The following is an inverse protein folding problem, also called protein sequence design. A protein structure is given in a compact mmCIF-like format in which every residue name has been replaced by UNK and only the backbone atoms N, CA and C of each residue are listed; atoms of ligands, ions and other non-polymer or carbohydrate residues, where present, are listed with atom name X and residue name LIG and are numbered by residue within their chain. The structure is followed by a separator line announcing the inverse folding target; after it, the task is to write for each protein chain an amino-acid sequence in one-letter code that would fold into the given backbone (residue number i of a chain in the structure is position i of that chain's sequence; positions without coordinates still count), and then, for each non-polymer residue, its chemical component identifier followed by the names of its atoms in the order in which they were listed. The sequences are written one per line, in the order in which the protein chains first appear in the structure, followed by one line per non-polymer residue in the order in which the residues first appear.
data_IF_905101397708
#
_entry.id   IF_905101397708
#
_cell.length_a   1.000
_cell.length_b   1.000
_cell.length_c   1.000
_cell.angle_alpha   90.00
_cell.angle_beta   90.00
_cell.angle_gamma   90.00
#
_symmetry.space_group_name_H-M   'P 1'
#
loop_
_entity.id
_entity.type
_entity.pdbx_description
1 polymer ?
#
# COMPACT_ATOMS: atom_id res chain seq x y z
N UNK A 1 1.58 8.41 -26.03
CA UNK A 1 1.41 7.08 -25.10
C UNK A 1 0.18 7.91 -24.13
N UNK A 2 -1.00 6.95 -23.90
CA UNK A 2 -1.96 7.53 -22.77
C UNK A 2 -1.21 7.47 -21.43
N UNK A 3 -1.37 8.43 -20.49
CA UNK A 3 -0.99 9.00 -19.46
C UNK A 3 -1.27 8.35 -18.71
N UNK A 4 -0.69 7.24 -17.92
CA UNK A 4 -0.98 6.56 -16.89
C UNK A 4 -1.70 7.37 -15.81
N UNK A 5 -3.26 7.00 -14.99
CA UNK A 5 -3.87 7.93 -14.48
C UNK A 5 -3.08 7.76 -13.17
N UNK A 6 -2.66 8.83 -12.27
CA UNK A 6 -1.85 8.62 -10.74
C UNK A 6 -2.87 8.29 -10.12
N UNK A 7 -2.04 8.25 -8.56
CA UNK A 7 -2.98 7.14 -7.33
C UNK A 7 -4.33 9.08 -7.44
N UNK A 8 -3.65 10.34 -7.38
CA UNK A 8 -4.38 11.29 -7.26
C UNK A 8 -5.48 11.52 -7.84
N UNK A 9 -5.35 10.93 -9.58
CA UNK A 9 -6.33 10.89 -10.13
C UNK A 9 -7.87 9.92 -9.97
N UNK A 10 -7.30 9.13 -9.66
CA UNK A 10 -8.22 8.15 -9.29
C UNK A 10 -8.63 8.07 -8.17
N UNK A 11 -8.07 8.65 -6.89
CA UNK A 11 -8.97 8.99 -5.86
C UNK A 11 -9.95 10.67 -5.74
N UNK A 12 -9.46 11.18 -6.53
CA UNK A 12 -10.51 12.55 -7.24
C UNK A 12 -11.84 11.99 -7.81
N UNK A 13 -11.50 10.86 -8.90
CA UNK A 13 -12.65 10.40 -9.39
C UNK A 13 -13.39 9.76 -8.62
N UNK A 14 -12.68 9.05 -7.43
CA UNK A 14 -13.76 8.11 -6.45
C UNK A 14 -14.36 9.21 -5.67
N UNK A 15 -14.06 10.93 -5.58
CA UNK A 15 -14.83 11.27 -4.50
C UNK A 15 -15.54 12.60 -5.05
N UNK A 16 -15.92 12.03 -6.76
CA UNK A 16 -17.02 12.92 -7.33
C UNK A 16 -17.85 11.74 -7.66
N UNK A 17 -17.74 10.46 -7.56
CA UNK A 17 -18.76 9.38 -7.80
C UNK A 17 -19.87 9.56 -6.76
N UNK A 18 -21.17 9.95 -6.83
CA UNK A 18 -22.12 9.77 -5.81
C UNK A 18 -22.25 8.55 -5.20
N UNK A 19 -22.28 7.39 -5.93
CA UNK A 19 -21.94 5.96 -5.11
C UNK A 19 -20.97 5.95 -4.59
N UNK A 20 -19.22 6.43 -4.73
CA UNK A 20 -18.88 6.11 -3.57
C UNK A 20 -19.24 7.06 -2.45
N UNK A 21 -19.28 7.86 -2.37
CA UNK A 21 -19.55 9.28 -1.51
C UNK A 21 -20.82 8.14 -0.69
N UNK A 22 -21.66 7.55 -1.07
CA UNK A 22 -22.40 7.27 -0.36
C UNK A 22 -21.94 5.95 0.65
N UNK A 23 -20.99 4.89 -0.48
CA UNK A 23 -20.81 3.98 0.66
C UNK A 23 -19.39 4.12 1.03
N UNK A 24 -18.72 5.32 1.48
CA UNK A 24 -17.81 5.59 2.11
C UNK A 24 -18.36 6.42 3.23
N UNK A 25 -19.93 6.68 3.22
CA UNK A 25 -20.63 7.98 4.10
C UNK A 25 -21.63 7.35 5.29
N UNK A 26 -22.39 6.39 4.15
CA UNK A 26 -23.18 5.58 5.08
C UNK A 26 -23.12 4.47 4.82
N UNK A 27 -23.27 3.87 6.71
CA UNK A 27 -23.28 2.59 7.35
C UNK A 27 -24.07 1.99 6.49
N UNK A 28 -25.72 2.32 6.97
CA UNK A 28 -27.36 2.04 6.31
C UNK A 28 -27.05 1.71 4.41
N UNK A 29 -26.39 2.24 3.96
CA UNK A 29 -26.17 2.11 2.52
C UNK A 29 -24.94 1.19 2.17
N UNK A 30 -24.11 0.79 3.41
CA UNK A 30 -23.23 -0.62 3.16
C UNK A 30 -23.97 -1.46 3.39
N UNK A 31 -24.74 -1.63 4.86
CA UNK A 31 -25.66 -3.26 4.96
C UNK A 31 -26.35 -3.08 3.62
N UNK A 32 -27.41 -2.27 3.21
CA UNK A 32 -28.41 -2.54 2.18
C UNK A 32 -27.32 -3.03 1.22
N UNK A 33 -26.44 -2.68 0.45
CA UNK A 33 -25.31 -3.03 -0.78
C UNK A 33 -24.89 -4.45 -0.35
N UNK A 34 -24.75 -4.72 1.15
CA UNK A 34 -24.16 -6.50 1.37
C UNK A 34 -25.02 -7.05 1.06
N UNK A 35 -26.26 -6.78 1.99
CA UNK A 35 -27.48 -7.40 1.95
C UNK A 35 -28.06 -8.02 0.14
N UNK A 36 -28.14 -6.47 -0.42
CA UNK A 36 -28.32 -6.92 -1.87
C UNK A 36 -27.35 -8.31 -2.77
N UNK A 37 -26.33 -8.08 -2.25
CA UNK A 37 -25.47 -8.96 -2.94
C UNK A 37 -25.11 -9.68 -2.37
N UNK A 38 -25.54 -10.58 -1.27
CA UNK A 38 -25.64 -11.68 -0.61
C UNK A 38 -26.95 -12.40 -1.15
N UNK A 39 -28.18 -11.52 -0.98
CA UNK A 39 -29.25 -12.26 -1.80
C UNK A 39 -29.24 -12.43 -3.01
N UNK A 40 -28.55 -11.65 -3.83
CA UNK A 40 -28.12 -12.04 -5.58
C UNK A 40 -27.27 -13.45 -5.38
N UNK A 41 -26.28 -13.68 -4.94
CA UNK A 41 -25.45 -14.70 -4.69
C UNK A 41 -26.23 -15.90 -4.27
N UNK A 42 -26.98 -15.65 -3.17
CA UNK A 42 -28.00 -16.51 -3.21
C UNK A 42 -29.03 -17.62 -4.34
N UNK A 43 -29.52 -16.79 -4.61
CA UNK A 43 -30.11 -16.44 -6.10
C UNK A 43 -29.36 -17.18 -6.79
N UNK A 44 -27.90 -17.08 -7.24
CA UNK A 44 -27.64 -17.69 -8.03
C UNK A 44 -27.35 -19.21 -7.80
N UNK A 45 -26.67 -19.65 -6.76
CA UNK A 45 -26.51 -20.64 -5.97
C UNK A 45 -27.92 -21.71 -5.97
N UNK A 46 -29.01 -21.41 -5.20
CA UNK A 46 -29.68 -22.05 -5.70
C UNK A 46 -30.34 -22.11 -6.86
N UNK A 47 -30.41 -21.10 -7.81
CA UNK A 47 -31.10 -21.45 -9.44
C UNK A 47 -29.94 -22.85 -10.17
N UNK A 48 -28.60 -22.39 -9.67
CA UNK A 48 -27.93 -23.47 -10.28
C UNK A 48 -28.28 -24.65 -9.80
N UNK A 49 -28.14 -25.00 -8.18
CA UNK A 49 -28.84 -26.29 -7.68
C UNK A 49 -29.70 -27.33 -8.31
N UNK A 50 -30.85 -25.91 -8.57
CA UNK A 50 -32.20 -26.34 -9.30
C UNK A 50 -32.50 -26.57 -10.69
N UNK A 51 -31.17 -25.46 -11.25
CA UNK A 51 -32.49 -25.91 -13.03
C UNK A 51 -30.78 -26.72 -13.37
N UNK A 52 -30.09 -27.17 -12.47
CA UNK A 52 -28.93 -28.21 -13.01
C UNK A 52 -29.52 -29.73 -12.87
N UNK A 53 -30.30 -29.72 -12.14
CA UNK A 53 -31.23 -31.40 -12.12
C UNK A 53 -32.59 -31.08 -13.28
N UNK A 54 -33.03 -29.92 -13.83
CA UNK A 54 -34.14 -29.70 -14.37
C UNK A 54 -33.85 -29.57 -15.78
N UNK A 55 -32.88 -29.22 -16.17
CA UNK A 55 -32.78 -29.00 -17.75
C UNK A 55 -33.02 -27.61 -18.06
N UNK A 56 -32.37 -26.38 -17.69
CA UNK A 56 -32.52 -25.08 -18.15
C UNK A 56 -33.89 -24.86 -18.90
N UNK A 57 -35.13 -24.56 -17.95
CA UNK A 57 -36.45 -24.09 -18.42
C UNK A 57 -36.50 -22.80 -18.25
N UNK A 58 -36.89 -21.92 -19.12
CA UNK A 58 -36.93 -20.47 -19.35
C UNK A 58 -38.06 -20.03 -17.91
N UNK A 59 -38.00 -19.46 -16.86
CA UNK A 59 -38.09 -18.93 -16.09
C UNK A 59 -37.82 -19.62 -14.47
N UNK A 60 -36.95 -20.79 -14.36
CA UNK A 60 -36.31 -21.12 -13.27
C UNK A 60 -35.95 -20.36 -12.58
N UNK A 61 -34.94 -19.34 -13.15
CA UNK A 61 -34.77 -18.46 -11.84
C UNK A 61 -35.70 -17.88 -10.96
N UNK A 62 -36.84 -17.40 -11.61
CA UNK A 62 -37.83 -16.55 -10.46
C UNK A 62 -38.98 -17.52 -10.04
N UNK A 63 -38.60 -19.04 -10.00
CA UNK A 63 -40.25 -20.04 -9.51
C UNK A 63 -39.67 -20.33 -8.09
N UNK A 64 -38.46 -20.19 -7.56
CA UNK A 64 -38.07 -20.61 -6.22
C UNK A 64 -37.80 -19.41 -4.96
N UNK A 65 -38.47 -18.19 -5.57
CA UNK A 65 -37.59 -16.86 -4.60
C UNK A 65 -38.43 -16.96 -3.52
N UNK A 66 -40.01 -17.24 -3.27
CA UNK A 66 -39.81 -17.78 -1.89
C UNK A 66 -39.86 -19.12 -0.91
N UNK A 67 -38.53 -19.85 -1.76
CA UNK A 67 -37.91 -20.56 -1.20
C UNK A 67 -36.49 -20.49 0.02
N UNK A 68 -35.94 -18.93 -0.97
CA UNK A 68 -35.15 -18.60 0.15
C UNK A 68 -35.20 -18.01 1.21
N UNK A 69 -36.40 -17.25 1.44
CA UNK A 69 -37.05 -16.98 2.70
C UNK A 69 -37.52 -18.37 3.58
N UNK A 70 -36.52 -19.44 3.49
CA UNK A 70 -36.72 -20.29 4.69
C UNK A 70 -35.49 -20.41 5.98
N UNK A 71 -35.50 -20.80 6.67
CA UNK A 71 -35.12 -20.77 8.60
C UNK A 71 -33.56 -20.72 7.92
N UNK A 72 -33.32 -22.21 7.05
CA UNK A 72 -32.29 -22.44 6.83
C UNK A 72 -31.26 -21.34 5.82
N UNK A 73 -32.02 -20.67 4.99
CA UNK A 73 -31.10 -19.69 4.40
C UNK A 73 -30.99 -18.32 4.84
N UNK A 74 -31.42 -17.72 6.07
CA UNK A 74 -31.76 -16.41 6.98
C UNK A 74 -30.08 -16.77 7.45
N UNK A 75 -29.50 -17.91 8.06
CA UNK A 75 -28.36 -18.27 8.70
C UNK A 75 -27.43 -17.80 7.78
N UNK A 76 -27.66 -18.40 6.73
CA UNK A 76 -26.38 -18.59 5.12
C UNK A 76 -26.73 -17.00 4.65
N UNK A 77 -27.43 -16.08 4.66
CA UNK A 77 -27.69 -14.86 4.20
C UNK A 77 -27.01 -14.02 5.44
N UNK A 78 -27.39 -14.27 6.29
CA UNK A 78 -26.32 -13.35 7.56
C UNK A 78 -25.32 -13.48 7.67
N UNK A 79 -24.44 -14.91 7.19
CA UNK A 79 -22.92 -14.86 7.28
C UNK A 79 -22.40 -14.20 6.40
N UNK A 80 -23.11 -14.59 4.96
CA UNK A 80 -22.58 -13.73 3.82
C UNK A 80 -22.92 -12.30 3.72
N UNK A 81 -23.69 -11.62 4.36
CA UNK A 81 -23.85 -10.38 4.37
C UNK A 81 -23.11 -9.77 5.37
N UNK A 82 -22.63 -10.25 6.48
CA UNK A 82 -21.67 -9.84 7.38
C UNK A 82 -19.75 -10.28 6.94
N UNK A 83 -20.09 -11.18 5.86
CA UNK A 83 -18.61 -11.47 5.17
C UNK A 83 -18.57 -10.28 4.65
N UNK A 84 -19.63 -9.97 3.16
CA UNK A 84 -19.42 -8.83 2.46
C UNK A 84 -19.58 -7.30 3.30
N UNK A 85 -19.97 -7.04 4.24
CA UNK A 85 -19.92 -6.07 4.88
C UNK A 85 -18.33 -5.77 5.82
N UNK A 86 -18.15 -6.95 6.17
CA UNK A 86 -16.20 -6.86 6.26
C UNK A 86 -15.40 -6.68 5.24
N UNK A 87 -15.31 -6.76 4.21
CA UNK A 87 -14.81 -6.72 3.03
C UNK A 87 -14.98 -5.20 2.62
N UNK A 88 -16.18 -4.37 2.96
CA UNK A 88 -16.30 -3.07 2.87
C UNK A 88 -16.37 -1.98 3.70
N UNK A 89 -16.00 -2.89 5.02
CA UNK A 89 -15.01 -1.93 5.91
C UNK A 89 -13.99 -2.06 6.43
N UNK A 90 -12.92 -3.08 5.70
CA UNK A 90 -11.84 -3.81 5.48
C UNK A 90 -11.10 -2.18 4.86
N UNK A 91 -11.55 -1.95 3.32
CA UNK A 91 -11.37 -1.10 2.87
C UNK A 91 -10.83 0.32 3.60
N UNK A 92 -12.30 0.47 3.95
CA UNK A 92 -12.18 2.35 5.21
C UNK A 92 -11.21 2.14 6.39
N UNK A 93 -11.11 0.62 7.02
CA UNK A 93 -10.02 0.52 7.88
C UNK A 93 -8.54 0.51 7.39
N UNK A 94 -8.17 0.33 5.99
CA UNK A 94 -6.79 0.83 5.73
C UNK A 94 -6.62 1.89 5.23
N UNK A 95 -7.93 2.71 4.46
CA UNK A 95 -7.80 4.19 4.38
C UNK A 95 -7.23 4.80 5.68
N UNK A 96 -8.20 4.57 7.16
CA UNK A 96 -7.62 5.70 8.07
C UNK A 96 -5.99 5.04 8.52
N UNK A 97 -5.50 3.69 8.41
CA UNK A 97 -4.20 3.42 8.57
C UNK A 97 -3.58 4.28 8.28
N UNK A 98 -3.80 4.46 6.97
CA UNK A 98 -2.83 5.13 5.84
C UNK A 98 -3.05 6.78 6.48
N UNK A 99 -3.91 7.24 6.61
CA UNK A 99 -4.57 8.81 7.05
C UNK A 99 -3.39 8.68 8.09
N UNK A 100 -3.79 8.07 9.61
CA UNK A 100 -2.97 8.19 10.48
C UNK A 100 -1.36 7.70 10.32
N UNK A 101 -1.15 7.55 9.23
CA UNK A 101 0.41 7.07 9.02
C UNK A 101 0.82 8.33 8.53
N UNK A 102 0.26 9.03 7.41
CA UNK A 102 0.55 10.50 7.38
C UNK A 102 0.58 11.60 8.23
N UNK A 103 -0.71 11.28 9.21
CA UNK A 103 -0.35 12.05 10.04
C UNK A 103 0.69 12.11 11.07
N UNK A 104 0.90 10.74 11.58
CA UNK A 104 2.30 10.80 12.21
C UNK A 104 3.44 11.27 11.93
N UNK A 105 3.79 11.28 10.01
CA UNK A 105 4.93 11.51 9.74
C UNK A 105 5.08 13.46 9.59
N UNK A 106 4.32 13.59 9.35
CA UNK A 106 3.79 15.64 9.13
C UNK A 106 4.26 16.10 10.73
N UNK A 107 3.29 15.21 11.39
CA UNK A 107 3.57 15.60 12.69
C UNK A 107 4.78 15.14 13.27
N UNK A 108 5.89 14.20 12.98
CA UNK A 108 7.22 14.45 13.32
C UNK A 108 8.28 15.33 12.85
N UNK A 109 7.89 15.43 11.45
CA UNK A 109 8.83 16.93 10.77
C UNK A 109 8.27 17.94 11.63
N UNK A 110 7.09 18.72 11.79
CA UNK A 110 6.43 19.70 12.34
C UNK A 110 7.81 19.73 14.07
N UNK A 111 7.59 18.70 14.57
CA UNK A 111 7.76 18.52 16.33
C UNK A 111 9.26 19.13 16.32
N UNK A 112 10.37 18.57 15.58
CA UNK A 112 11.69 18.02 15.55
C UNK A 112 12.46 16.73 16.52
N UNK A 113 11.46 15.89 16.97
CA UNK A 113 11.23 14.64 17.66
C UNK A 113 12.05 13.42 16.81
N UNK A 114 12.67 13.38 16.99
CA UNK A 114 13.54 12.42 16.20
C UNK A 114 13.21 10.70 16.53
N UNK A 115 12.59 10.77 18.03
CA UNK A 115 12.19 9.26 18.70
C UNK A 115 10.82 9.01 18.75
N UNK A 116 9.98 9.09 17.63
CA UNK A 116 8.68 8.67 17.84
C UNK A 116 8.42 7.29 17.49
N UNK A 117 8.01 6.48 18.54
CA UNK A 117 7.58 4.86 18.29
C UNK A 117 6.13 4.78 17.34
N UNK A 118 6.32 3.79 16.80
CA UNK A 118 5.18 3.83 14.79
C UNK A 118 5.95 4.45 13.97
N UNK A 119 6.87 5.12 13.76
CA UNK A 119 7.37 6.18 12.20
C UNK A 119 7.83 4.91 11.23
N UNK A 120 8.35 3.61 11.80
CA UNK A 120 9.24 2.62 10.93
C UNK A 120 7.84 2.16 10.21
N UNK A 121 6.71 1.42 11.47
CA UNK A 121 5.21 1.07 10.99
C UNK A 121 4.67 2.04 10.18
N UNK A 122 4.82 3.39 10.45
CA UNK A 122 3.89 4.40 9.39
C UNK A 122 4.44 3.83 8.04
N UNK A 123 5.54 4.27 8.14
CA UNK A 123 6.50 4.48 6.49
C UNK A 123 6.42 2.97 5.70
N UNK A 124 6.53 1.97 6.33
CA UNK A 124 5.96 0.24 6.04
C UNK A 124 4.16 0.34 5.80
N UNK A 125 3.62 0.82 6.33
CA UNK A 125 1.78 0.97 5.76
C UNK A 125 2.05 1.56 5.19
N UNK A 126 2.29 2.85 4.89
CA UNK A 126 2.56 3.86 3.44
C UNK A 126 3.32 2.93 2.53
N UNK A 127 4.31 2.19 2.14
CA UNK A 127 4.71 1.87 1.14
C UNK A 127 3.87 0.38 1.02
N UNK A 128 3.47 -0.70 2.27
CA UNK A 128 2.70 -1.66 2.05
C UNK A 128 1.46 -1.01 0.97
N UNK A 129 0.49 -0.01 0.87
CA UNK A 129 -0.14 1.04 0.05
C UNK A 129 0.03 1.04 -1.41
N UNK A 130 1.58 1.18 -1.45
CA UNK A 130 1.68 1.76 -2.66
C UNK A 130 1.96 3.33 -2.79
N UNK A 131 1.61 4.43 -1.65
CA UNK A 131 1.46 5.58 -1.07
C UNK A 131 2.77 6.05 -1.32
N UNK A 132 3.02 6.85 -2.02
CA UNK A 132 4.50 7.61 -2.53
C UNK A 132 4.59 8.69 -1.29
N UNK A 133 6.00 8.12 -0.89
CA UNK A 133 6.60 9.55 0.27
C UNK A 133 7.42 10.40 -0.33
N UNK A 134 7.12 11.04 -1.58
CA UNK A 134 8.17 11.95 -1.85
C UNK A 134 8.31 13.23 -1.51
N UNK A 135 9.77 13.59 -1.33
CA UNK A 135 10.08 15.14 -0.71
C UNK A 135 9.98 15.28 0.67
N UNK A 136 9.83 14.18 1.55
CA UNK A 136 9.36 13.70 2.83
C UNK A 136 10.99 14.22 3.45
N UNK A 137 10.94 14.90 4.68
CA UNK A 137 12.12 15.05 5.70
C UNK A 137 12.25 14.02 6.23
N UNK A 138 13.43 13.06 6.27
CA UNK A 138 13.64 11.87 7.24
C UNK A 138 14.94 12.16 7.93
N UNK A 139 15.78 13.16 7.58
CA UNK A 139 17.10 13.42 7.82
C UNK A 139 17.18 13.28 9.51
N UNK A 140 18.53 12.28 9.57
CA UNK A 140 19.17 11.71 11.12
C UNK A 140 18.07 11.01 12.03
N UNK A 141 17.16 10.18 11.04
CA UNK A 141 15.81 9.16 11.74
C UNK A 141 16.35 7.54 12.02
N UNK A 142 16.03 7.00 13.11
CA UNK A 142 16.41 6.17 12.88
C UNK A 142 15.60 4.77 12.39
N UNK A 143 15.81 4.83 11.24
CA UNK A 143 15.21 3.49 10.15
C UNK A 143 15.77 2.45 10.26
N UNK A 144 16.39 1.71 11.16
CA UNK A 144 16.68 0.16 11.20
C UNK A 144 15.98 -0.68 10.92
N UNK A 145 16.03 -1.98 9.98
CA UNK A 145 15.14 -2.74 9.74
C UNK A 145 14.43 -2.34 9.16
N UNK A 146 14.26 -1.46 8.65
CA UNK A 146 12.95 -0.72 7.90
C UNK A 146 12.59 -1.52 6.56
N UNK A 147 11.04 -1.93 6.27
CA UNK A 147 10.71 -2.99 5.13
C UNK A 147 10.13 -2.19 4.49
N UNK A 148 10.63 -1.19 3.02
CA UNK A 148 10.10 -0.57 2.35
C UNK A 148 10.25 -1.01 0.63
N UNK A 149 10.80 -2.48 0.22
CA UNK A 149 10.49 -2.28 -0.92
C UNK A 149 9.73 -2.49 -2.15
N UNK A 150 10.21 -1.54 -3.08
CA UNK A 150 9.40 -1.13 -3.99
C UNK A 150 8.78 0.19 -3.81
N UNK A 151 8.99 0.75 -2.56
CA UNK A 151 8.59 2.09 -2.23
C UNK A 151 9.13 3.13 -3.30
N UNK A 152 8.08 4.28 -3.58
CA UNK A 152 8.21 5.23 -4.02
C UNK A 152 8.74 6.42 -3.61
N UNK A 153 9.81 6.69 -3.42
CA UNK A 153 10.83 7.27 -2.36
C UNK A 153 11.58 8.65 -3.39
N UNK A 154 11.00 9.52 -3.90
CA UNK A 154 11.62 10.55 -4.93
C UNK A 154 12.04 11.73 -4.33
N UNK A 155 12.97 12.43 -3.98
CA UNK A 155 13.51 13.34 -3.50
C UNK A 155 13.75 13.54 -2.18
N UNK A 156 13.43 12.08 -1.72
CA UNK A 156 13.10 12.74 0.12
C UNK A 156 14.57 12.71 0.88
N UNK A 157 14.47 13.45 1.54
CA UNK A 157 16.06 14.17 3.24
C UNK A 157 15.90 12.32 3.40
N UNK A 158 17.11 11.51 3.55
CA UNK A 158 17.56 10.76 4.30
C UNK A 158 18.52 11.11 4.56
N UNK A 159 19.23 12.58 4.92
CA UNK A 159 20.27 13.05 5.10
C UNK A 159 21.07 12.45 7.19
N UNK A 160 21.66 11.68 6.74
CA UNK A 160 22.59 11.27 7.96
C UNK A 160 21.20 10.51 8.61
N UNK A 161 20.26 9.62 8.38
CA UNK A 161 19.65 9.03 8.85
C UNK A 161 20.47 7.80 9.10
N UNK A 162 19.70 6.54 10.04
CA UNK A 162 20.24 5.24 9.64
C UNK A 162 19.59 4.22 9.23
N UNK A 163 19.49 3.71 8.26
CA UNK A 163 19.38 2.66 7.63
C UNK A 163 19.47 0.93 7.29
N UNK A 164 20.66 0.51 8.66
CA UNK A 164 21.46 -0.28 8.84
C UNK A 164 20.35 -1.37 8.28
N UNK A 165 20.66 -2.21 7.69
CA UNK A 165 19.70 -3.52 7.52
C UNK A 165 18.31 -3.26 6.99
N UNK A 166 17.89 -2.31 6.08
CA UNK A 166 16.78 -1.81 6.25
C UNK A 166 16.50 -2.39 4.77
N UNK A 167 15.35 -2.86 4.45
CA UNK A 167 15.25 -3.74 2.85
C UNK A 167 14.45 -2.54 2.34
N UNK A 168 15.45 -1.59 0.94
CA UNK A 168 15.28 -1.20 0.10
C UNK A 168 15.31 -1.46 -1.42
N UNK A 169 15.03 -2.67 -1.43
CA UNK A 169 14.96 -3.70 -3.14
C UNK A 169 14.31 -2.99 -3.92
N UNK A 170 14.62 -2.66 -4.88
CA UNK A 170 13.70 -2.05 -5.77
C UNK A 170 12.78 -0.81 -5.85
N UNK A 171 13.31 0.20 -4.68
CA UNK A 171 12.48 1.17 -4.35
C UNK A 171 13.43 2.53 -5.03
N UNK A 172 12.53 3.14 -5.56
CA UNK A 172 12.51 4.36 -5.91
C UNK A 172 13.48 5.50 -5.58
N UNK A 173 14.61 5.56 -5.56
CA UNK A 173 15.15 6.84 -4.43
C UNK A 173 15.62 7.73 -5.27
N UNK A 174 15.25 8.11 -6.39
CA UNK A 174 16.21 8.70 -7.46
C UNK A 174 16.27 10.41 -6.97
N UNK A 175 16.92 11.18 -6.62
CA UNK A 175 16.92 12.63 -6.44
C UNK A 175 17.13 12.56 -5.02
N UNK A 176 17.27 11.45 -4.11
CA UNK A 176 16.92 11.23 -2.81
C UNK A 176 18.64 11.99 -1.72
N UNK A 177 18.56 12.97 -1.08
CA UNK A 177 19.43 13.15 -0.86
C UNK A 177 19.50 11.63 0.86
N UNK A 178 21.05 11.67 0.38
CA UNK A 178 21.45 10.04 1.34
C UNK A 178 22.49 10.69 1.57
N UNK A 179 22.93 11.85 2.13
CA UNK A 179 24.25 12.25 2.33
C UNK A 179 24.59 11.64 3.61
N UNK A 180 25.73 11.26 3.96
CA UNK A 180 26.12 10.51 5.27
C UNK A 180 25.32 9.52 6.10
N UNK A 181 24.36 9.15 5.09
CA UNK A 181 23.37 8.19 5.57
C UNK A 181 24.22 7.10 6.10
N UNK A 182 23.91 5.66 6.89
CA UNK A 182 23.97 4.72 7.54
C UNK A 182 23.54 3.57 6.97
N UNK A 183 23.98 2.85 5.66
CA UNK A 183 23.53 1.99 4.84
C UNK A 183 23.90 0.70 5.42
N UNK A 184 24.37 0.56 6.23
CA UNK A 184 25.26 -0.50 6.66
C UNK A 184 24.51 -2.16 6.44
N UNK A 185 25.29 -2.72 5.51
CA UNK A 185 23.81 -4.50 5.29
C UNK A 185 22.85 -4.08 4.74
N UNK A 186 22.34 -2.69 4.55
CA UNK A 186 21.14 -2.40 3.10
C UNK A 186 20.58 -3.39 2.43
N UNK A 187 19.53 -3.71 2.11
CA UNK A 187 19.69 -4.46 0.88
C UNK A 187 19.15 -2.98 -0.12
N UNK A 188 19.64 -2.86 -1.26
CA UNK A 188 19.47 -2.27 -2.65
C UNK A 188 19.53 -2.64 -3.53
N UNK A 189 18.86 -4.18 -3.85
CA UNK A 189 19.41 -4.78 -5.18
C UNK A 189 17.96 -3.95 -5.50
N UNK A 190 18.06 -3.59 -6.98
CA UNK A 190 17.27 -3.28 -8.10
C UNK A 190 16.90 -1.60 -7.91
N UNK A 191 17.55 -0.91 -6.25
CA UNK A 191 16.66 0.30 -6.26
C UNK A 191 17.26 1.33 -7.37
N UNK A 192 16.68 2.38 -7.86
CA UNK A 192 16.79 3.48 -8.27
C UNK A 192 17.59 4.50 -7.59
N UNK A 193 18.71 4.73 -7.83
CA UNK A 193 19.42 6.12 -7.28
C UNK A 193 20.19 7.08 -8.21
N UNK A 194 19.39 6.86 -9.17
CA UNK A 194 19.78 7.82 -10.82
C UNK A 194 19.17 9.23 -9.97
N UNK A 195 20.58 9.90 -10.08
CA UNK A 195 20.93 11.52 -9.57
C UNK A 195 20.85 12.08 -7.97
N UNK A 196 20.86 10.38 -6.90
CA UNK A 196 21.07 10.65 -5.45
C UNK A 196 22.11 10.87 -5.17
N UNK A 197 22.36 11.64 -4.15
CA UNK A 197 23.23 12.51 -3.73
C UNK A 197 23.63 11.27 -2.18
N UNK A 198 24.97 10.83 -2.18
CA UNK A 198 25.26 9.76 -1.15
C UNK A 198 26.66 10.59 -0.83
N UNK A 199 26.41 11.16 -0.82
CA UNK A 199 28.08 11.38 -0.24
C UNK A 199 28.25 11.64 1.40
N UNK A 200 29.15 10.72 1.51
CA UNK A 200 29.64 10.12 3.04
C UNK A 200 28.87 8.92 3.52
N UNK A 201 27.97 8.53 2.47
CA UNK A 201 27.35 7.22 2.78
C UNK A 201 28.07 6.21 3.44
N UNK A 202 28.00 5.71 4.14
CA UNK A 202 28.87 4.36 4.64
C UNK A 202 27.92 3.04 3.67
N UNK A 203 28.36 2.38 3.35
CA UNK A 203 27.73 1.58 2.23
C UNK A 203 28.30 0.01 2.65
N UNK A 204 28.86 -0.31 3.33
CA UNK A 204 29.95 -1.30 3.84
C UNK A 204 28.68 -2.37 4.20
N UNK A 205 28.82 -3.54 3.33
CA UNK A 205 27.95 -4.94 3.42
C UNK A 205 26.75 -4.12 2.54
N UNK A 206 26.38 -3.24 2.02
CA UNK A 206 25.10 -3.27 1.15
C UNK A 206 24.93 -4.11 0.00
N UNK A 207 24.09 -4.16 -0.33
CA UNK A 207 23.99 -4.87 -2.25
C UNK A 207 23.26 -4.19 -2.53
N UNK A 208 24.36 -4.02 -3.46
CA UNK A 208 23.56 -3.03 -4.82
C UNK A 208 23.37 -3.73 -6.29
N UNK A 209 23.32 -5.10 -6.02
CA UNK A 209 23.38 -5.59 -7.72
C UNK A 209 22.10 -5.43 -8.10
N UNK A 210 22.34 -4.80 -9.60
CA UNK A 210 21.52 -4.59 -10.31
C UNK A 210 20.43 -3.21 -9.93
N UNK A 211 21.28 -2.21 -9.24
CA UNK A 211 21.23 -0.84 -8.98
C UNK A 211 21.37 -0.27 -9.46
N UNK A 212 20.28 0.74 -9.87
CA UNK A 212 20.67 2.16 -11.06
C UNK A 212 21.45 3.38 -10.42
N UNK A 213 22.41 3.99 -10.64
CA UNK A 213 23.24 4.85 -10.02
C UNK A 213 23.47 5.62 -10.75
N UNK A 214 23.14 6.14 -12.14
CA UNK A 214 23.26 7.04 -13.10
C UNK A 214 23.05 8.52 -12.34
N UNK A 215 24.51 9.18 -12.32
CA UNK A 215 24.41 10.33 -11.98
C UNK A 215 24.16 10.55 -10.30
N UNK A 216 24.83 9.61 -9.93
CA UNK A 216 24.49 9.64 -8.48
C UNK A 216 25.93 9.88 -8.08
N UNK A 217 26.27 11.00 -6.33
CA UNK A 217 27.55 11.27 -6.08
C UNK A 217 27.70 10.55 -5.15
N UNK A 218 28.82 9.29 -5.12
CA UNK A 218 29.25 9.28 -4.38
C UNK A 218 30.89 9.34 -3.57
N UNK A 219 30.97 10.83 -3.87
CA UNK A 219 32.77 11.27 -3.00
C UNK A 219 32.02 10.60 -1.87
N UNK A 220 33.16 10.69 -1.34
CA UNK A 220 33.61 9.62 -0.16
C UNK A 220 32.98 8.68 0.75
N UNK A 221 31.91 8.18 -0.11
CA UNK A 221 31.23 7.08 0.46
C UNK A 221 31.91 5.78 0.28
N UNK A 222 31.77 5.34 1.57
CA UNK A 222 33.02 4.22 1.85
C UNK A 222 31.93 2.68 1.63
N UNK A 223 32.57 2.42 0.48
CA UNK A 223 32.06 0.92 -0.47
C UNK A 223 33.05 -0.33 0.37
N UNK A 224 32.36 -1.28 1.13
CA UNK A 224 33.45 -2.30 1.68
C UNK A 224 33.68 -2.88 0.57
N UNK A 225 35.03 -3.79 0.81
CA UNK A 225 35.46 -4.30 -0.27
C UNK A 225 35.21 -5.51 -1.27
N UNK A 226 33.93 -5.49 -1.13
CA UNK A 226 33.08 -6.32 -2.23
C UNK A 226 32.17 -5.87 -3.23
N UNK A 227 32.18 -4.45 -3.31
CA UNK A 227 31.33 -3.67 -4.07
C UNK A 227 31.54 -3.36 -5.33
N UNK A 228 31.20 -3.83 -6.42
CA UNK A 228 31.23 -3.55 -8.10
C UNK A 228 31.53 -2.21 -8.04
N UNK A 229 32.13 -1.97 -8.59
CA UNK A 229 32.86 -0.73 -8.72
C UNK A 229 31.54 -0.03 -9.98
N UNK A 230 31.40 1.05 -9.64
CA UNK A 230 30.13 1.92 -10.47
C UNK A 230 31.12 2.73 -11.70
N UNK A 231 30.97 1.65 -12.76
CA UNK A 231 31.54 2.07 -14.28
C UNK A 231 30.41 3.00 -15.32
#
# INVERSE_FOLDING_TARGET
MPRQSTWVDRQQRRHDSRFFRLLDGSFLFRLALSGAAAMALLLVVNSYATCRNNRWAPGCLWRDAEALISVGNVESLSIVTAAFLYVLEAQKRRQRDNIEAYELLMNCNASGVKWLVGRISALEILNSAGLPIDGQQLAGFDLRNLQAANGHWHNVNLEGSVLRRANLAGTDLSGANLRGADLRDADLRGAILVGADLEGALLEGAQLDGAELDGAQLDRASLGSGAPNPS
#
